data_IF_536463518464
#
_entry.id   IF_536463518464
#
_cell.length_a   1.000
_cell.length_b   1.000
_cell.length_c   1.000
_cell.angle_alpha   90.00
_cell.angle_beta   90.00
_cell.angle_gamma   90.00
#
_symmetry.space_group_name_H-M   'P 1'
#
loop_
_entity.id
_entity.type
_entity.pdbx_description
1 polymer ?
#
# COMPACT_ATOMS: atom_id res chain seq x y z
N UNK A 1 -22.82 4.57 13.69
CA UNK A 1 -22.69 3.08 13.36
C UNK A 1 -22.40 2.98 11.97
N UNK A 2 -20.80 2.68 11.74
CA UNK A 2 -20.34 2.30 10.64
C UNK A 2 -20.18 3.32 9.55
N UNK A 3 -19.49 4.62 9.99
CA UNK A 3 -18.61 5.28 8.81
C UNK A 3 -17.71 4.83 7.58
N UNK A 4 -17.45 3.37 7.85
CA UNK A 4 -16.50 2.56 6.98
C UNK A 4 -17.41 1.90 6.29
N UNK A 5 -17.53 1.64 4.77
CA UNK A 5 -18.65 0.47 4.15
C UNK A 5 -18.20 -0.70 4.09
N UNK A 6 -19.41 -1.98 3.53
CA UNK A 6 -19.29 -3.02 3.76
C UNK A 6 -18.53 -4.02 3.71
N UNK A 7 -17.43 -3.48 3.03
CA UNK A 7 -15.82 -4.03 2.64
C UNK A 7 -14.89 -4.23 3.76
N UNK A 8 -15.00 -2.50 4.86
CA UNK A 8 -14.29 -3.20 6.15
C UNK A 8 -14.44 -4.18 7.17
N UNK A 9 -16.11 -3.67 7.63
CA UNK A 9 -16.61 -5.05 8.14
C UNK A 9 -17.06 -6.36 7.48
N UNK A 10 -16.66 -6.74 6.50
CA UNK A 10 -16.79 -7.87 6.15
C UNK A 10 -15.78 -8.90 6.86
N UNK A 11 -16.61 -9.93 7.14
CA UNK A 11 -16.01 -11.34 7.55
C UNK A 11 -14.94 -11.63 6.84
N UNK A 12 -14.82 -11.80 5.69
CA UNK A 12 -14.01 -12.44 4.39
C UNK A 12 -12.62 -11.74 4.11
N UNK A 13 -12.45 -10.31 5.03
CA UNK A 13 -11.36 -9.71 4.99
C UNK A 13 -10.32 -10.05 6.02
N UNK A 14 -8.79 -10.41 5.55
CA UNK A 14 -8.19 -11.04 6.56
C UNK A 14 -7.32 -9.89 7.35
N UNK A 15 -6.91 -8.88 6.72
CA UNK A 15 -6.20 -7.73 6.75
C UNK A 15 -6.78 -6.27 6.12
N UNK A 16 -6.88 -5.41 6.99
CA UNK A 16 -6.81 -4.36 6.02
C UNK A 16 -5.69 -3.23 6.45
N UNK A 17 -6.02 -2.16 5.41
CA UNK A 17 -4.28 -1.38 5.50
C UNK A 17 -4.88 -0.37 4.22
N UNK A 18 -4.70 0.90 4.76
CA UNK A 18 -4.41 2.10 3.92
C UNK A 18 -3.30 2.56 3.52
N UNK A 19 -3.34 2.73 1.90
CA UNK A 19 -2.19 3.67 1.30
C UNK A 19 -2.43 4.72 2.22
N UNK A 20 -0.78 5.37 2.33
CA UNK A 20 -1.41 6.90 2.58
C UNK A 20 -0.94 7.80 1.61
N UNK A 21 -1.03 7.22 0.54
CA UNK A 21 -1.32 8.34 -0.90
C UNK A 21 -2.83 8.84 -1.12
N UNK A 22 -2.43 10.03 -1.35
CA UNK A 22 -4.08 10.43 -1.74
C UNK A 22 -4.46 10.31 -3.40
N UNK A 23 -4.01 9.30 -3.86
CA UNK A 23 -3.86 9.37 -4.81
C UNK A 23 -4.05 7.67 -5.89
N UNK A 24 -4.46 7.57 -6.68
CA UNK A 24 -4.96 6.08 -7.39
C UNK A 24 -3.75 5.21 -7.15
N UNK A 25 -4.02 3.80 -6.95
CA UNK A 25 -2.70 3.28 -6.71
C UNK A 25 -3.50 1.64 -7.55
N UNK A 26 -1.93 0.74 -7.76
CA UNK A 26 -2.55 -0.39 -8.29
C UNK A 26 -1.70 -1.25 -6.94
N UNK A 27 -2.33 -2.54 -6.39
CA UNK A 27 -1.96 -3.47 -6.03
C UNK A 27 -1.80 -4.96 -6.16
N UNK A 28 -0.67 -5.37 -5.83
CA UNK A 28 -0.30 -6.78 -5.55
C UNK A 28 0.04 -7.18 -4.34
N UNK A 29 -0.07 -8.88 -4.81
CA UNK A 29 0.69 -9.79 -3.39
C UNK A 29 1.97 -9.56 -4.33
N UNK A 30 2.58 -10.48 -3.51
CA UNK A 30 4.09 -10.70 -3.77
C UNK A 30 4.59 -11.56 -2.35
N UNK A 31 6.32 -12.10 -1.89
CA UNK A 31 6.57 -12.97 -1.42
C UNK A 31 6.22 -13.19 0.38
N UNK A 32 6.23 -13.53 0.84
CA UNK A 32 5.84 -13.05 2.24
C UNK A 32 4.94 -12.79 3.42
N UNK A 33 3.67 -12.94 2.53
CA UNK A 33 2.68 -11.86 3.36
C UNK A 33 2.70 -10.98 3.02
N UNK A 34 3.82 -10.80 1.71
CA UNK A 34 3.74 -9.06 1.12
C UNK A 34 2.39 -8.47 0.26
N UNK A 35 1.93 -7.13 0.51
CA UNK A 35 1.48 -6.58 -0.50
C UNK A 35 1.98 -5.39 -0.93
N UNK A 36 2.59 -5.21 -2.05
CA UNK A 36 2.94 -3.72 -2.73
C UNK A 36 1.90 -2.91 -3.73
N UNK A 37 1.99 -1.70 -2.99
CA UNK A 37 1.24 -0.27 -3.77
C UNK A 37 2.08 0.29 -4.72
N UNK A 38 1.79 0.83 -5.95
CA UNK A 38 2.37 1.61 -6.58
C UNK A 38 1.00 2.55 -6.96
N UNK A 39 1.74 3.84 -7.00
CA UNK A 39 0.70 5.52 -6.78
C UNK A 39 0.78 5.80 -8.18
N UNK A 40 0.19 6.56 -8.69
CA UNK A 40 0.37 7.38 -9.70
C UNK A 40 1.02 8.65 -9.72
N UNK A 41 1.49 8.97 -8.35
CA UNK A 41 2.32 9.97 -7.76
C UNK A 41 4.39 9.56 -7.80
N UNK A 42 4.05 8.32 -8.20
CA UNK A 42 5.41 7.67 -8.14
C UNK A 42 5.92 7.10 -6.70
N UNK A 43 5.44 7.11 -6.11
CA UNK A 43 5.07 6.25 -4.27
C UNK A 43 5.47 4.81 -4.33
N UNK A 44 5.70 4.30 -4.18
CA UNK A 44 6.11 2.73 -3.42
C UNK A 44 5.80 2.51 -2.64
N UNK A 45 4.89 1.42 -1.89
CA UNK A 45 4.70 1.34 -0.85
C UNK A 45 4.85 -0.42 -0.57
N UNK A 46 5.59 -1.00 0.69
CA UNK A 46 5.47 -2.25 0.85
C UNK A 46 4.88 -2.49 2.04
N UNK A 47 3.69 -3.44 2.45
CA UNK A 47 3.35 -3.92 3.40
C UNK A 47 3.36 -5.29 3.84
N UNK A 48 3.58 -5.41 4.76
CA UNK A 48 3.45 -6.92 5.04
C UNK A 48 2.25 -7.22 5.92
N UNK A 49 1.50 -8.20 6.01
CA UNK A 49 0.69 -8.50 7.10
C UNK A 49 -0.01 -9.81 7.54
N UNK A 50 -0.14 -10.13 8.75
CA UNK A 50 0.17 -11.00 9.57
C UNK A 50 -1.09 -12.11 9.32
N UNK A 51 -1.55 -13.55 9.87
CA UNK A 51 -2.72 -14.14 9.83
C UNK A 51 -3.51 -13.74 10.61
N UNK A 52 -3.06 -13.07 12.06
CA UNK A 52 -3.60 -12.11 13.01
C UNK A 52 -4.79 -10.98 12.38
N UNK A 53 -4.04 -10.49 11.36
CA UNK A 53 -5.23 -9.80 10.44
C UNK A 53 -4.53 -8.16 10.74
N UNK A 54 -3.15 -7.97 11.32
CA UNK A 54 -2.17 -6.71 11.40
C UNK A 54 -1.63 -6.94 9.92
N UNK A 55 -1.42 -5.26 9.94
CA UNK A 55 -1.07 -4.90 8.42
C UNK A 55 -0.23 -3.92 8.41
N UNK A 56 1.22 -3.86 8.38
CA UNK A 56 2.20 -2.65 8.94
C UNK A 56 3.25 -2.36 7.25
N UNK A 57 3.23 -1.49 7.41
CA UNK A 57 4.09 -0.50 6.01
C UNK A 57 5.04 -0.72 6.62
N UNK A 58 6.18 -1.67 5.48
CA UNK A 58 7.46 -2.06 5.57
C UNK A 58 8.43 -1.26 5.03
N UNK A 59 8.33 -0.89 4.04
CA UNK A 59 9.10 -0.22 3.24
C UNK A 59 8.29 1.28 2.41
N UNK A 60 9.17 2.32 1.88
CA UNK A 60 8.43 3.40 1.14
C UNK A 60 9.28 4.16 0.49
N UNK A 61 9.13 4.09 -0.87
CA UNK A 61 10.20 4.79 -1.98
C UNK A 61 9.70 5.76 -3.00
N UNK A 62 10.21 6.29 -3.58
CA UNK A 62 9.66 7.36 -4.88
C UNK A 62 10.52 7.29 -5.90
N UNK A 63 10.07 6.53 -7.28
CA UNK A 63 10.48 6.35 -8.35
C UNK A 63 10.44 7.46 -9.38
N UNK A 64 10.00 8.08 -9.23
CA UNK A 64 9.40 9.17 -10.23
C UNK A 64 10.53 10.42 -9.64
N UNK A 65 10.97 10.66 -8.79
CA UNK A 65 12.21 11.61 -8.22
C UNK A 65 13.79 11.09 -8.44
N UNK A 66 13.73 10.20 -9.13
CA UNK A 66 15.36 9.32 -9.09
C UNK A 66 16.07 9.81 -10.51
N UNK A 67 15.23 10.93 -11.15
CA UNK A 67 16.18 11.83 -12.19
C UNK A 67 16.50 13.44 -11.69
N UNK A 68 17.57 13.18 -11.32
CA UNK A 68 18.22 14.24 -10.91
C UNK A 68 18.79 15.08 -12.31
N UNK A 69 17.99 15.93 -12.92
CA UNK A 69 18.74 16.44 -14.15
C UNK A 69 20.24 16.88 -13.48
N UNK A 70 21.18 15.90 -14.25
CA UNK A 70 22.51 16.12 -15.20
C UNK A 70 22.83 17.80 -15.59
N UNK A 71 22.18 18.87 -14.57
CA UNK A 71 22.32 20.28 -15.04
C UNK A 71 24.06 20.08 -15.90
N UNK A 72 24.42 19.92 -16.90
CA UNK A 72 25.73 19.83 -17.26
C UNK A 72 26.34 20.90 -18.22
#
# INVERSE_FOLDING_TARGET
MGFLGPYMESQWALANFTVQAECACICAFGTGSSVYAICVDGSFHKYVFTKDGNCNREAYDIFLDACEDDDL
#
